data_IF_419853907905
#
_entry.id   IF_419853907905
#
_cell.length_a   1.000
_cell.length_b   1.000
_cell.length_c   1.000
_cell.angle_alpha   90.00
_cell.angle_beta   90.00
_cell.angle_gamma   90.00
#
_symmetry.space_group_name_H-M   'P 1'
#
loop_
_entity.id
_entity.type
_entity.pdbx_description
1 polymer ?
#
# COMPACT_ATOMS: atom_id res chain seq x y z
N UNK A 1 13.48 7.56 24.26
CA UNK A 1 12.04 7.94 24.05
C UNK A 1 11.42 7.17 25.59
N UNK A 2 10.55 8.01 26.45
CA UNK A 2 9.51 7.49 27.09
C UNK A 2 8.37 7.19 27.07
N UNK A 3 8.76 5.89 27.21
CA UNK A 3 7.55 4.93 26.57
C UNK A 3 6.82 4.86 27.89
N UNK A 4 6.60 5.09 29.10
CA UNK A 4 5.80 5.49 29.95
C UNK A 4 4.42 5.72 29.88
N UNK A 5 3.94 6.12 28.93
CA UNK A 5 2.65 6.48 28.61
C UNK A 5 1.58 6.19 27.18
N UNK A 6 2.54 5.51 26.75
CA UNK A 6 2.07 4.68 25.70
C UNK A 6 1.13 3.36 26.01
N UNK A 7 -0.46 3.73 25.87
CA UNK A 7 -1.97 2.93 25.76
C UNK A 7 -1.90 1.84 25.25
N UNK A 8 -2.25 0.74 26.11
CA UNK A 8 -2.08 -0.27 24.96
C UNK A 8 -3.15 -0.61 23.68
N UNK A 9 -3.62 0.38 23.50
CA UNK A 9 -4.39 0.53 22.54
C UNK A 9 -3.88 1.41 21.30
N UNK A 10 -3.19 2.77 21.90
CA UNK A 10 -2.41 3.69 20.78
C UNK A 10 -1.46 2.66 19.78
N UNK A 11 -1.19 3.62 18.82
CA UNK A 11 -0.71 3.27 17.22
C UNK A 11 0.92 3.11 18.07
N UNK A 12 1.72 2.34 18.10
CA UNK A 12 2.97 1.52 18.11
C UNK A 12 3.70 2.70 17.56
N UNK A 13 4.68 2.82 17.84
CA UNK A 13 5.67 4.06 18.31
C UNK A 13 6.25 3.74 17.02
N UNK A 14 6.53 2.65 16.62
CA UNK A 14 7.53 2.06 15.48
C UNK A 14 7.00 2.73 13.77
N UNK A 15 5.59 2.74 13.65
CA UNK A 15 4.86 3.35 12.50
C UNK A 15 4.43 2.28 11.89
N UNK A 16 4.50 1.16 12.27
CA UNK A 16 3.79 -0.18 11.56
C UNK A 16 1.93 0.21 11.32
N UNK A 17 1.64 1.15 12.06
CA UNK A 17 -0.04 0.93 11.93
C UNK A 17 -0.74 0.42 12.80
N UNK A 18 0.13 -0.93 13.49
CA UNK A 18 -0.95 -1.29 14.58
C UNK A 18 -0.84 -0.77 16.36
N UNK A 19 -1.85 -1.65 16.89
CA UNK A 19 -1.81 -0.96 18.30
C UNK A 19 -0.66 -1.53 18.85
N UNK A 20 0.12 -0.69 19.90
CA UNK A 20 1.06 -1.27 20.77
C UNK A 20 0.88 -2.22 21.21
N UNK A 21 -0.35 -3.11 21.73
CA UNK A 21 -0.93 -4.42 22.62
C UNK A 21 -0.24 -5.82 21.31
N UNK A 22 -0.07 -5.25 20.18
CA UNK A 22 -0.21 -6.31 19.15
C UNK A 22 1.01 -5.94 18.30
N UNK A 23 1.74 -4.98 18.71
CA UNK A 23 3.10 -5.01 17.97
C UNK A 23 4.22 -5.19 19.06
N UNK A 24 4.60 -4.43 19.61
CA UNK A 24 5.77 -4.28 20.87
C UNK A 24 5.75 -4.18 21.99
N UNK A 25 4.52 -4.21 22.24
CA UNK A 25 3.91 -4.90 23.95
C UNK A 25 4.36 -6.07 24.48
N UNK A 26 5.15 -6.16 25.12
CA UNK A 26 5.47 -7.50 25.93
C UNK A 26 6.90 -7.84 25.12
N UNK A 27 7.63 -6.86 24.20
CA UNK A 27 8.59 -6.43 22.99
C UNK A 27 9.18 -5.76 23.08
N UNK A 28 9.06 -4.70 24.35
CA UNK A 28 10.06 -3.00 24.15
C UNK A 28 11.24 -2.92 24.40
N UNK A 29 11.87 -4.07 24.53
CA UNK A 29 13.74 -4.00 23.82
C UNK A 29 13.37 -3.96 22.43
N UNK A 30 12.61 -4.52 21.47
CA UNK A 30 12.48 -4.78 20.26
C UNK A 30 11.82 -3.11 19.49
N UNK A 31 11.39 -2.76 20.33
CA UNK A 31 11.43 -0.91 19.77
C UNK A 31 12.62 -0.34 19.87
N UNK A 32 13.79 -0.73 21.31
CA UNK A 32 14.73 -0.20 21.32
C UNK A 32 15.80 -0.31 20.31
N UNK A 33 15.49 -2.12 19.65
CA UNK A 33 16.77 -2.20 18.07
C UNK A 33 15.54 -1.50 17.34
N UNK A 34 14.63 -1.54 17.33
CA UNK A 34 13.99 -1.11 15.86
C UNK A 34 14.23 0.90 15.65
N UNK A 35 14.13 1.04 17.03
CA UNK A 35 14.23 2.45 16.92
C UNK A 35 15.53 3.07 17.72
N UNK A 36 16.55 2.30 18.13
CA UNK A 36 17.97 2.60 18.23
C UNK A 36 18.27 3.10 17.33
N UNK A 37 18.54 4.57 16.69
CA UNK A 37 19.13 5.03 16.11
C UNK A 37 18.79 6.29 14.66
N UNK A 38 17.49 6.38 14.56
CA UNK A 38 16.83 7.72 14.17
C UNK A 38 15.41 7.96 14.59
N UNK A 39 15.98 9.42 15.38
CA UNK A 39 14.73 10.15 15.42
C UNK A 39 14.13 10.41 14.22
N UNK A 40 12.60 10.94 14.15
CA UNK A 40 11.97 10.90 13.16
C UNK A 40 12.29 11.78 11.99
N UNK A 41 13.05 13.13 12.62
CA UNK A 41 13.85 13.69 11.48
C UNK A 41 14.85 12.45 10.70
N UNK A 42 16.08 12.34 11.83
CA UNK A 42 16.77 11.46 10.95
C UNK A 42 16.36 10.85 9.73
N UNK A 43 15.47 10.09 10.65
CA UNK A 43 14.94 8.79 9.66
C UNK A 43 13.85 9.60 7.94
N UNK A 44 13.44 10.82 8.37
CA UNK A 44 12.99 11.36 7.08
C UNK A 44 13.94 12.11 6.05
N UNK A 45 15.12 12.56 6.96
CA UNK A 45 16.53 12.92 5.94
C UNK A 45 16.99 11.67 5.81
N UNK A 46 17.20 10.75 6.11
CA UNK A 46 17.56 9.02 5.32
C UNK A 46 16.97 8.58 4.48
N UNK A 47 15.87 8.74 4.32
CA UNK A 47 14.34 8.53 3.58
C UNK A 47 14.39 9.73 1.90
N UNK A 48 15.02 10.88 2.55
CA UNK A 48 14.65 12.00 1.71
C UNK A 48 16.02 11.88 0.70
N UNK A 49 16.91 11.37 1.65
CA UNK A 49 18.79 11.00 0.94
C UNK A 49 18.82 9.55 0.34
N UNK A 50 17.99 8.52 -0.22
CA UNK A 50 18.06 7.56 -0.97
C UNK A 50 18.23 7.96 -2.00
N UNK A 51 18.69 6.66 -2.99
CA UNK A 51 19.28 6.71 -4.31
C UNK A 51 17.84 7.05 -4.83
N UNK A 52 17.87 7.37 -6.06
CA UNK A 52 16.90 7.57 -7.22
C UNK A 52 16.80 6.15 -7.31
N UNK A 53 15.92 5.39 -7.71
CA UNK A 53 15.49 4.19 -8.34
C UNK A 53 15.51 4.82 -10.19
N UNK A 54 16.63 3.92 -10.82
CA UNK A 54 16.68 3.96 -11.84
C UNK A 54 16.05 3.45 -13.09
N UNK A 55 14.85 3.70 -12.94
CA UNK A 55 13.77 3.18 -13.73
C UNK A 55 12.70 3.98 -14.93
N UNK A 56 13.24 4.33 -16.28
CA UNK A 56 12.64 5.15 -17.15
C UNK A 56 11.71 4.92 -17.36
N UNK A 57 10.31 4.11 -17.14
CA UNK A 57 9.28 4.00 -17.35
C UNK A 57 8.32 4.84 -15.75
N UNK A 58 8.80 3.94 -14.74
CA UNK A 58 8.00 4.55 -13.91
C UNK A 58 8.70 6.33 -13.94
N UNK A 59 9.43 6.75 -13.76
CA UNK A 59 9.81 7.88 -13.83
C UNK A 59 8.58 8.75 -14.60
N UNK A 60 8.59 8.42 -16.06
CA UNK A 60 7.96 9.15 -16.89
C UNK A 60 6.42 8.90 -16.63
N UNK A 61 6.15 8.03 -16.08
CA UNK A 61 4.48 7.67 -15.36
C UNK A 61 4.41 8.69 -14.13
N UNK A 62 5.34 8.77 -13.08
CA UNK A 62 5.07 9.42 -11.90
C UNK A 62 5.44 10.94 -11.92
N UNK A 63 6.22 11.46 -13.29
CA UNK A 63 6.24 12.65 -13.30
C UNK A 63 5.13 13.62 -14.04
N UNK A 64 4.32 12.49 -15.12
CA UNK A 64 2.76 12.95 -15.10
C UNK A 64 1.36 12.87 -14.96
N UNK A 65 1.59 12.55 -13.10
CA UNK A 65 0.65 12.36 -12.55
C UNK A 65 0.52 14.05 -12.09
N UNK A 66 -1.02 14.28 -11.85
CA UNK A 66 -1.32 15.69 -11.05
C UNK A 66 -1.99 15.07 -9.69
N UNK A 67 -1.49 15.29 -8.70
CA UNK A 67 -1.80 14.69 -7.33
C UNK A 67 -2.20 15.47 -6.57
N UNK A 68 -3.22 16.45 -6.25
CA UNK A 68 -3.67 17.75 -5.10
C UNK A 68 -4.32 16.80 -4.47
N UNK A 69 -4.01 16.93 -3.17
CA UNK A 69 -4.52 16.75 -1.98
C UNK A 69 -5.88 17.76 -1.32
N UNK A 70 -6.74 16.30 -0.87
CA UNK A 70 -8.19 17.27 0.07
C UNK A 70 -7.91 19.00 -0.04
N UNK A 71 -6.87 19.25 0.15
CA UNK A 71 -5.91 20.58 1.30
C UNK A 71 -6.03 21.46 0.07
N UNK A 72 -6.03 21.01 -1.37
CA UNK A 72 -5.61 21.84 -2.18
C UNK A 72 -4.18 21.96 -2.53
N UNK A 73 -3.46 20.47 -2.38
CA UNK A 73 -2.09 20.66 -2.19
C UNK A 73 -1.55 20.29 -3.31
N UNK A 74 -0.73 20.75 -4.33
CA UNK A 74 -0.13 19.38 -5.19
C UNK A 74 1.24 18.56 -4.37
N UNK A 75 1.18 17.71 -4.90
CA UNK A 75 2.31 16.84 -4.54
C UNK A 75 2.82 16.12 -6.00
N UNK A 76 4.12 15.82 -5.53
CA UNK A 76 4.64 14.79 -6.91
C UNK A 76 5.03 13.48 -6.27
N UNK A 77 5.56 12.31 -7.24
CA UNK A 77 5.95 11.12 -6.52
C UNK A 77 7.64 11.26 -6.78
N UNK A 78 7.94 11.06 -5.81
CA UNK A 78 9.33 10.71 -6.08
C UNK A 78 10.31 8.98 -5.74
N UNK A 79 10.84 8.62 -6.82
CA UNK A 79 11.23 7.41 -6.48
C UNK A 79 12.51 6.88 -5.79
N UNK A 80 12.37 6.06 -5.44
CA UNK A 80 13.79 5.41 -3.91
C UNK A 80 13.95 4.31 -4.65
N UNK A 81 15.32 4.21 -3.93
CA UNK A 81 15.98 3.06 -4.53
C UNK A 81 14.98 1.65 -3.39
N UNK A 82 14.37 0.32 -3.76
CA UNK A 82 13.75 -0.47 -3.05
C UNK A 82 14.66 -1.20 -1.66
N UNK A 83 16.30 -1.35 -2.50
CA UNK A 83 16.58 -2.06 -1.81
C UNK A 83 17.58 -1.78 -0.66
N UNK A 84 17.88 -0.20 -1.40
CA UNK A 84 18.33 0.84 -0.03
C UNK A 84 17.16 1.33 0.88
N UNK A 85 16.38 1.69 0.73
CA UNK A 85 14.96 1.55 1.75
C UNK A 85 15.10 0.47 2.16
N UNK A 86 15.19 -0.99 2.14
CA UNK A 86 14.70 -1.84 3.06
C UNK A 86 15.89 -1.92 3.61
N UNK A 87 17.23 -2.12 3.29
CA UNK A 87 18.51 -1.87 4.20
C UNK A 87 18.31 -0.51 5.32
N UNK A 88 17.57 0.60 5.15
CA UNK A 88 16.86 1.39 6.08
C UNK A 88 15.94 0.78 7.57
N UNK A 89 15.29 0.18 6.98
CA UNK A 89 14.58 -0.37 8.19
C UNK A 89 14.04 -1.83 8.23
N UNK A 90 14.34 -2.68 9.26
CA UNK A 90 13.52 -3.42 9.60
C UNK A 90 12.44 -4.05 8.79
N UNK A 91 11.22 -3.38 9.37
CA UNK A 91 10.44 -3.66 8.94
C UNK A 91 9.60 -3.27 7.38
N UNK A 92 10.30 -3.18 6.40
CA UNK A 92 10.34 -2.79 4.84
C UNK A 92 10.96 -4.46 4.86
N UNK A 93 11.63 -5.22 5.13
CA UNK A 93 12.05 -6.92 5.03
C UNK A 93 10.79 -7.70 5.20
N UNK A 94 10.09 -7.30 5.94
CA UNK A 94 8.57 -8.20 6.72
C UNK A 94 7.67 -7.63 5.97
N UNK A 95 7.24 -6.92 4.56
CA UNK A 95 6.00 -7.23 3.79
C UNK A 95 6.18 -7.13 2.60
N UNK A 96 7.20 -8.33 2.03
CA UNK A 96 7.19 -8.99 0.84
C UNK A 96 8.37 -8.54 0.03
N UNK A 97 9.30 -7.34 0.74
CA UNK A 97 9.75 -6.42 -0.38
C UNK A 97 11.64 -7.77 -0.59
N UNK A 98 11.42 -9.14 -0.17
CA UNK A 98 12.50 -10.10 -1.11
C UNK A 98 12.24 -10.37 -2.28
N UNK A 99 10.47 -9.82 -2.73
CA UNK A 99 10.75 -9.91 -3.97
C UNK A 99 11.62 -8.83 -5.14
N UNK A 100 12.30 -9.13 -5.92
CA UNK A 100 13.04 -8.44 -6.93
C UNK A 100 13.09 -7.72 -7.69
N UNK A 101 11.26 -7.38 -7.86
CA UNK A 101 10.88 -6.84 -9.33
C UNK A 101 9.86 -5.44 -7.89
N UNK A 102 9.12 -5.70 -6.99
CA UNK A 102 7.96 -5.24 -6.26
C UNK A 102 8.40 -3.39 -6.20
N UNK A 103 7.58 -3.01 -5.31
CA UNK A 103 7.54 -1.67 -5.03
C UNK A 103 7.11 -1.41 -3.37
N UNK A 104 6.74 -0.59 -3.23
CA UNK A 104 6.08 0.04 -1.71
C UNK A 104 5.91 1.77 -1.33
N UNK A 105 4.98 1.65 -1.44
CA UNK A 105 4.44 3.66 -0.87
C UNK A 105 4.99 3.91 0.55
N UNK A 106 6.05 4.79 0.34
CA UNK A 106 6.74 5.27 2.24
C UNK A 106 5.57 6.27 2.73
N UNK A 107 4.97 5.56 3.87
CA UNK A 107 3.85 6.34 4.54
C UNK A 107 4.46 7.59 4.35
N UNK A 108 3.92 9.15 3.83
CA UNK A 108 4.15 10.01 3.54
C UNK A 108 4.39 10.87 5.53
N UNK A 109 3.97 10.58 6.11
CA UNK A 109 4.15 10.93 8.15
C UNK A 109 5.51 10.66 7.91
N UNK A 110 6.19 10.00 7.34
CA UNK A 110 7.63 9.70 7.81
C UNK A 110 8.59 11.09 6.98
N UNK A 111 7.81 11.73 6.24
CA UNK A 111 8.87 12.51 5.54
C UNK A 111 8.28 13.96 5.09
N UNK A 112 7.01 13.93 5.62
CA UNK A 112 5.69 15.41 5.34
C UNK A 112 6.63 16.59 6.13
N UNK A 113 7.00 16.40 7.25
CA UNK A 113 7.40 17.58 7.93
C UNK A 113 8.83 17.98 7.43
N UNK A 114 9.72 17.60 6.53
CA UNK A 114 11.00 18.15 5.68
C UNK A 114 11.05 18.02 4.32
N UNK A 115 9.76 17.34 4.21
CA UNK A 115 9.63 17.30 2.17
C UNK A 115 7.94 17.17 1.82
N UNK A 116 7.17 17.91 2.31
CA UNK A 116 6.02 17.96 2.48
C UNK A 116 5.50 17.83 1.27
N UNK A 117 6.32 18.13 -0.05
CA UNK A 117 5.85 18.18 -1.60
C UNK A 117 5.76 17.21 -2.03
N UNK A 118 6.46 15.91 -1.55
CA UNK A 118 6.46 14.77 -2.29
C UNK A 118 5.55 13.48 -1.40
N UNK A 119 5.14 12.35 -2.05
CA UNK A 119 5.15 10.72 -1.78
C UNK A 119 6.80 10.54 -2.07
N UNK A 120 7.07 9.14 -1.62
CA UNK A 120 8.05 8.46 -2.00
C UNK A 120 7.32 7.24 -2.10
N UNK A 121 7.43 6.78 -3.46
CA UNK A 121 7.81 5.53 -3.55
C UNK A 121 9.05 4.63 -3.97
N UNK A 122 9.16 3.77 -3.27
CA UNK A 122 10.24 2.72 -3.30
C UNK A 122 9.86 1.69 -4.16
N UNK A 123 10.80 1.61 -5.24
CA UNK A 123 10.60 0.77 -5.92
C UNK A 123 12.10 -0.14 -6.88
N UNK A 124 11.91 -1.20 -7.00
CA UNK A 124 12.72 -2.50 -8.33
C UNK A 124 12.87 -1.78 -9.54
N UNK A 125 14.38 -1.60 -9.77
CA UNK A 125 14.81 -1.23 -10.87
C UNK A 125 14.16 -2.26 -12.02
N UNK A 126 14.06 -3.39 -11.50
CA UNK A 126 12.74 -4.60 -12.37
C UNK A 126 11.65 -4.18 -12.31
N UNK A 127 10.85 -3.85 -11.58
CA UNK A 127 9.76 -3.45 -12.03
C UNK A 127 8.80 -3.61 -13.26
N UNK A 128 8.23 -4.54 -13.44
CA UNK A 128 6.71 -4.71 -14.40
C UNK A 128 5.96 -3.22 -14.53
N UNK A 129 5.45 -3.20 -15.96
CA UNK A 129 4.21 -1.96 -16.01
C UNK A 129 3.18 -2.06 -14.84
N UNK A 130 2.97 -3.51 -14.60
CA UNK A 130 1.59 -3.99 -13.57
C UNK A 130 1.94 -3.23 -12.26
N UNK A 131 3.13 -3.59 -12.04
CA UNK A 131 3.46 -2.84 -10.53
C UNK A 131 3.49 -1.54 -10.52
N UNK A 132 4.02 -0.98 -11.00
CA UNK A 132 4.71 0.18 -11.44
C UNK A 132 3.38 1.02 -11.09
N UNK A 133 1.98 0.08 -12.09
CA UNK A 133 0.89 0.78 -11.98
C UNK A 133 -0.31 0.61 -10.87
N UNK A 134 0.16 -0.23 -10.14
CA UNK A 134 -0.29 -0.72 -8.49
C UNK A 134 -0.01 0.47 -7.73
N UNK A 135 1.48 0.78 -7.69
CA UNK A 135 2.07 1.22 -6.37
C UNK A 135 1.38 2.81 -6.65
N UNK A 136 1.52 3.13 -7.97
CA UNK A 136 1.07 4.58 -8.00
C UNK A 136 -0.80 4.85 -7.93
N UNK A 137 -1.29 3.60 -8.25
CA UNK A 137 -2.08 3.78 -7.31
C UNK A 137 -2.65 3.75 -6.28
N UNK A 138 -2.01 3.21 -5.10
CA UNK A 138 -1.34 3.20 -3.91
C UNK A 138 -1.06 4.48 -3.74
N UNK A 139 -0.51 5.27 -4.30
CA UNK A 139 0.03 7.02 -4.23
C UNK A 139 -0.63 7.58 -4.34
N UNK A 140 -2.02 7.47 -4.64
CA UNK A 140 -3.46 8.12 -5.30
C UNK A 140 -4.40 8.01 -4.69
N UNK A 141 -4.24 6.93 -4.10
CA UNK A 141 -5.50 6.57 -2.75
C UNK A 141 -5.06 7.27 -1.55
N UNK A 142 -4.04 7.08 -1.44
CA UNK A 142 -3.31 7.69 0.38
C UNK A 142 -3.91 9.14 0.18
N UNK A 143 -2.96 9.38 -0.84
CA UNK A 143 -3.08 11.18 -0.85
C UNK A 143 -5.10 11.47 -0.85
N UNK A 144 -5.72 10.87 -2.20
CA UNK A 144 -6.77 11.10 -2.58
C UNK A 144 -7.77 10.71 -1.56
N UNK A 145 -8.09 9.12 -1.57
CA UNK A 145 -8.88 7.92 -1.10
C UNK A 145 -8.85 7.28 0.03
N UNK A 146 -8.53 6.58 0.39
CA UNK A 146 -8.51 6.00 2.03
C UNK A 146 -7.89 6.59 3.27
N UNK A 147 -6.74 6.91 2.74
CA UNK A 147 -5.45 7.08 3.57
C UNK A 147 -5.50 6.43 4.27
N UNK A 148 -5.38 4.92 4.46
CA UNK A 148 -4.93 3.99 5.76
C UNK A 148 -3.47 3.93 5.44
N UNK A 149 -2.91 3.88 6.13
CA UNK A 149 -1.94 3.65 6.43
C UNK A 149 -1.13 2.35 6.33
N UNK A 150 -0.03 1.93 5.90
CA UNK A 150 0.34 0.70 5.39
C UNK A 150 0.48 -0.09 6.89
N UNK A 151 0.01 -1.33 6.94
CA UNK A 151 -0.19 -2.71 7.71
C UNK A 151 -1.23 -2.92 8.66
N UNK A 152 -2.50 -1.31 8.54
CA UNK A 152 -3.70 -1.19 9.32
C UNK A 152 -4.44 -2.46 8.45
N UNK A 153 -4.37 -2.45 7.51
CA UNK A 153 -5.60 -3.20 6.72
C UNK A 153 -5.12 -4.37 7.37
N UNK A 154 -4.01 -5.52 7.32
CA UNK A 154 -3.63 -6.63 8.10
C UNK A 154 -4.18 -6.82 9.57
N UNK A 155 -4.22 -5.83 10.05
CA UNK A 155 -4.67 -6.23 11.46
C UNK A 155 -6.01 -6.08 11.30
N UNK A 156 -6.85 -5.34 10.69
CA UNK A 156 -8.21 -5.49 10.25
C UNK A 156 -8.99 -6.79 9.97
N UNK A 157 -7.91 -7.48 9.08
CA UNK A 157 -8.44 -8.47 8.21
C UNK A 157 -8.45 -9.72 9.30
N UNK A 158 -7.37 -9.75 10.11
CA UNK A 158 -7.02 -10.51 11.13
C UNK A 158 -7.98 -10.50 12.34
N UNK A 159 -9.07 -9.22 12.37
CA UNK A 159 -9.39 -8.93 13.61
C UNK A 159 -11.04 -9.30 12.85
N UNK A 160 -11.01 -9.19 11.69
CA UNK A 160 -12.53 -9.71 10.68
C UNK A 160 -12.82 -10.69 10.30
N UNK A 161 -11.71 -11.45 10.30
CA UNK A 161 -11.61 -12.66 9.18
C UNK A 161 -12.17 -12.35 7.75
N UNK A 162 -11.57 -10.92 7.23
CA UNK A 162 -12.14 -11.21 5.77
C UNK A 162 -10.70 -10.44 5.31
N UNK A 163 -10.52 -10.90 3.63
CA UNK A 163 -9.21 -10.92 3.05
C UNK A 163 -8.51 -9.72 3.01
N UNK A 164 -7.40 -9.06 3.36
CA UNK A 164 -6.59 -8.25 3.44
C UNK A 164 -6.46 -7.68 1.88
N UNK A 165 -6.56 -8.26 0.71
CA UNK A 165 -6.63 -7.31 -0.09
C UNK A 165 -7.97 -6.56 -0.48
N UNK A 166 -9.09 -6.91 0.12
CA UNK A 166 -10.05 -6.62 -0.18
C UNK A 166 -10.41 -4.92 0.73
N UNK A 167 -9.39 -4.88 1.78
CA UNK A 167 -9.11 -3.36 2.79
C UNK A 167 -7.99 -3.02 2.27
N UNK A 168 -6.96 -2.98 2.06
CA UNK A 168 -5.61 -2.62 0.78
C UNK A 168 -6.56 -2.20 -0.70
N UNK A 169 -7.14 -2.46 -1.34
CA UNK A 169 -7.36 -2.21 -2.37
C UNK A 169 -8.80 -1.69 -2.68
N UNK A 170 -9.32 -0.88 -1.78
CA UNK A 170 -10.67 0.20 -1.80
C UNK A 170 -11.14 -0.02 -2.88
N UNK A 171 -12.09 1.02 -3.05
CA UNK A 171 -12.68 0.72 -4.70
C UNK A 171 -12.45 2.07 -5.27
N UNK A 172 -11.97 3.10 -4.98
CA UNK A 172 -11.18 4.32 -5.14
C UNK A 172 -10.03 3.90 -5.26
N UNK A 173 -8.83 2.82 -5.37
CA UNK A 173 -8.17 2.30 -5.45
C UNK A 173 -8.06 1.76 -6.83
N UNK A 174 -8.94 0.72 -6.85
CA UNK A 174 -9.41 0.26 -8.02
C UNK A 174 -10.12 1.06 -9.48
N UNK A 175 -10.16 2.40 -8.78
CA UNK A 175 -11.04 2.70 -10.20
C UNK A 175 -9.66 3.88 -10.99
N UNK A 176 -8.56 3.97 -9.98
CA UNK A 176 -7.15 4.30 -9.86
C UNK A 176 -6.41 3.59 -10.70
N UNK A 177 -6.40 2.48 -10.63
CA UNK A 177 -5.34 1.07 -10.84
C UNK A 177 -6.33 0.88 -12.61
N UNK A 178 -7.45 1.51 -12.82
CA UNK A 178 -8.03 1.33 -14.09
C UNK A 178 -7.47 2.48 -14.83
N UNK A 179 -7.79 3.60 -14.19
CA UNK A 179 -7.29 4.46 -15.18
C UNK A 179 -5.77 4.55 -15.70
N UNK A 180 -5.25 4.40 -14.50
CA UNK A 180 -3.84 4.32 -14.69
C UNK A 180 -3.35 3.15 -15.72
N UNK A 181 -3.69 1.73 -16.14
CA UNK A 181 -3.52 1.21 -16.82
C UNK A 181 -4.16 1.56 -17.73
N UNK A 182 -5.04 1.81 -18.02
CA UNK A 182 -5.57 2.67 -19.47
C UNK A 182 -5.24 3.56 -20.01
N UNK A 183 -4.67 4.88 -19.62
CA UNK A 183 -3.76 6.06 -19.31
C UNK A 183 -2.26 5.68 -20.19
N UNK A 184 -1.94 4.45 -19.72
CA UNK A 184 -0.25 4.05 -19.67
C UNK A 184 0.01 2.86 -20.63
N UNK A 185 -1.31 2.65 -21.45
CA UNK A 185 -1.69 0.87 -21.94
C UNK A 185 -1.11 -0.08 -21.11
N UNK A 186 -1.06 -0.35 -19.81
CA UNK A 186 -0.52 -1.09 -19.14
C UNK A 186 -1.38 -2.50 -19.15
N UNK A 187 -1.48 -3.96 -19.58
CA UNK A 187 -1.74 -4.82 -19.19
C UNK A 187 -1.18 -5.42 -17.96
N UNK A 188 -2.60 -5.14 -16.86
CA UNK A 188 -2.41 -5.57 -15.75
C UNK A 188 -2.23 -7.63 -15.45
N UNK A 189 -1.51 -7.85 -14.26
CA UNK A 189 -1.35 -9.20 -13.97
C UNK A 189 -2.72 -9.64 -13.65
N UNK A 190 -2.41 -10.92 -13.42
CA UNK A 190 -3.62 -11.75 -12.97
C UNK A 190 -4.59 -11.34 -11.31
N UNK A 191 -3.97 -10.78 -10.44
CA UNK A 191 -4.41 -10.12 -9.11
C UNK A 191 -4.80 -8.71 -9.51
N UNK A 192 -4.11 -7.89 -10.15
CA UNK A 192 -4.84 -6.50 -10.33
C UNK A 192 -5.74 -6.56 -11.22
N UNK A 193 -6.24 -7.34 -12.62
CA UNK A 193 -6.89 -7.63 -13.33
C UNK A 193 -8.55 -8.54 -12.66
N UNK A 194 -8.39 -9.21 -11.28
CA UNK A 194 -9.15 -9.75 -10.43
C UNK A 194 -9.99 -7.83 -9.73
N UNK A 195 -8.92 -7.19 -8.97
CA UNK A 195 -9.44 -6.03 -8.35
C UNK A 195 -9.54 -5.20 -9.63
N UNK A 196 -9.22 -5.16 -10.81
CA UNK A 196 -10.42 -3.99 -11.73
C UNK A 196 -11.51 -4.70 -12.18
N UNK A 197 -11.90 -6.11 -12.12
CA UNK A 197 -13.06 -6.94 -12.55
C UNK A 197 -14.09 -6.40 -11.68
N UNK A 198 -13.38 -6.38 -10.19
CA UNK A 198 -14.94 -6.30 -8.91
C UNK A 198 -14.72 -4.22 -8.42
N UNK A 199 -13.62 -3.29 -9.24
CA UNK A 199 -13.91 -2.60 -8.99
C UNK A 199 -14.66 -2.15 -10.12
N UNK A 200 -15.03 -2.30 -11.26
CA UNK A 200 -15.53 -2.14 -12.51
C UNK A 200 -17.21 -2.23 -12.29
N UNK A 201 -17.40 -3.63 -11.06
CA UNK A 201 -18.69 -3.98 -11.05
C UNK A 201 -18.89 -3.55 -9.73
N UNK A 202 -18.13 -2.35 -9.07
CA UNK A 202 -18.91 -1.70 -7.95
C UNK A 202 -18.64 -2.65 -6.27
N UNK A 203 -17.75 -3.68 -6.66
CA UNK A 203 -17.88 -5.02 -5.42
C UNK A 203 -16.48 -4.68 -4.64
N UNK A 204 -15.88 -3.51 -4.41
CA UNK A 204 -15.04 -3.33 -3.51
C UNK A 204 -15.23 -2.72 -2.76
N UNK A 205 -14.45 -2.79 -1.73
CA UNK A 205 -15.06 -2.08 -0.40
C UNK A 205 -14.87 -0.43 -0.55
N UNK A 206 -15.81 0.45 -0.46
CA UNK A 206 -15.37 2.12 -0.16
C UNK A 206 -14.31 2.50 0.56
N UNK A 207 -13.63 3.37 0.07
CA UNK A 207 -12.02 3.39 1.48
C UNK A 207 -12.90 4.49 3.02
N UNK A 208 -13.95 4.96 2.62
CA UNK A 208 -15.13 5.74 3.72
C UNK A 208 -14.98 4.10 4.96
N UNK A 209 -15.70 3.59 3.95
CA UNK A 209 -16.27 2.13 5.11
C UNK A 209 -15.06 1.33 5.90
N UNK A 210 -14.07 1.33 5.23
CA UNK A 210 -13.00 0.69 5.68
C UNK A 210 -12.01 1.80 6.89
N UNK A 211 -12.18 3.22 6.63
CA UNK A 211 -11.77 3.90 7.53
C UNK A 211 -12.69 4.33 8.70
N UNK A 212 -14.16 4.13 8.54
CA UNK A 212 -15.08 4.06 9.57
C UNK A 212 -15.11 3.04 10.65
N UNK A 213 -14.04 1.61 9.89
CA UNK A 213 -14.27 0.54 10.97
C UNK A 213 -15.24 -0.32 11.11
N UNK A 214 -16.39 0.04 10.65
CA UNK A 214 -17.47 -1.01 10.78
C UNK A 214 -17.20 -2.09 10.84
N UNK A 215 -17.62 -3.14 11.61
CA UNK A 215 -16.89 -4.72 11.59
C UNK A 215 -18.34 -4.99 10.57
N UNK A 216 -19.11 -4.86 10.92
CA UNK A 216 -20.87 -5.56 10.11
C UNK A 216 -20.67 -4.77 9.06
N UNK A 217 -20.89 -3.97 8.77
CA UNK A 217 -20.85 -2.99 7.58
C UNK A 217 -19.28 -3.60 6.22
N UNK A 218 -18.24 -3.82 6.91
CA UNK A 218 -16.91 -4.68 6.22
C UNK A 218 -17.57 -5.50 6.03
N UNK A 219 -17.94 -6.72 6.70
CA UNK A 219 -17.85 -8.29 6.90
C UNK A 219 -19.30 -8.81 5.70
N UNK A 220 -19.59 -7.79 5.73
CA UNK A 220 -21.14 -8.26 4.92
C UNK A 220 -20.88 -7.86 3.22
N UNK A 221 -19.85 -6.68 3.31
CA UNK A 221 -19.15 -6.16 2.06
C UNK A 221 -18.30 -7.15 1.29
N UNK A 222 -17.44 -7.90 2.43
CA UNK A 222 -16.73 -8.86 1.94
C UNK A 222 -17.08 -9.97 1.40
N UNK A 223 -18.26 -10.29 1.88
CA UNK A 223 -19.21 -11.55 2.15
C UNK A 223 -19.54 -11.54 0.57
N UNK A 224 -20.14 -10.58 0.38
CA UNK A 224 -20.90 -10.20 -1.35
C UNK A 224 -19.92 -10.34 -2.22
N UNK A 225 -18.18 -9.53 -1.99
CA UNK A 225 -17.63 -10.03 -2.99
C UNK A 225 -16.65 -11.05 -3.33
N UNK A 226 -16.54 -11.83 -2.43
CA UNK A 226 -16.35 -12.92 -2.23
C UNK A 226 -17.71 -14.38 -2.84
N UNK A 227 -18.65 -13.99 -2.70
CA UNK A 227 -20.07 -14.96 -3.58
C UNK A 227 -19.93 -14.24 -4.38
N UNK A 228 -19.42 -13.21 -5.21
CA UNK A 228 -19.53 -13.06 -6.54
C UNK A 228 -18.03 -13.89 -7.42
N UNK A 229 -17.21 -13.40 -6.63
CA UNK A 229 -15.66 -14.59 -7.33
C UNK A 229 -16.22 -15.94 -7.38
N UNK A 230 -16.52 -16.34 -6.39
CA UNK A 230 -17.21 -17.81 -6.03
C UNK A 230 -17.54 -18.47 -7.53
N UNK A 231 -19.21 -17.37 -7.50
CA UNK A 231 -20.52 -17.83 -8.54
C UNK A 231 -19.82 -17.29 -9.42
N UNK A 232 -18.85 -16.70 -10.32
CA UNK A 232 -18.18 -16.60 -11.61
C UNK A 232 -16.40 -16.90 -11.39
N UNK A 233 -16.04 -17.90 -10.90
CA UNK A 233 -14.59 -18.47 -11.01
C UNK A 233 -14.56 -18.65 -12.32
N UNK A 234 -15.19 -19.35 -13.32
CA UNK A 234 -14.48 -19.21 -14.41
C UNK A 234 -14.85 -18.45 -15.23
N UNK A 235 -15.45 -17.38 -15.45
CA UNK A 235 -15.12 -16.08 -16.18
C UNK A 235 -13.94 -15.38 -15.62
N UNK A 236 -13.95 -15.34 -14.66
CA UNK A 236 -12.81 -14.42 -14.06
C UNK A 236 -11.64 -15.34 -14.29
N UNK A 237 -11.29 -16.81 -14.36
CA UNK A 237 -10.00 -17.22 -14.72
C UNK A 237 -9.99 -17.37 -16.29
N UNK A 238 -10.91 -17.43 -16.77
CA UNK A 238 -10.71 -16.97 -18.67
C UNK A 238 -9.98 -15.33 -18.99
N UNK A 239 -10.31 -14.61 -17.88
CA UNK A 239 -9.40 -13.15 -18.37
C UNK A 239 -8.40 -13.12 -17.52
N UNK A 240 -8.10 -14.52 -16.94
CA UNK A 240 -6.75 -13.67 -16.31
C UNK A 240 -5.59 -15.35 -16.15
N UNK A 241 -5.67 -16.38 -16.73
CA UNK A 241 -5.45 -17.05 -17.17
C UNK A 241 -3.49 -16.91 -17.72
N UNK A 242 -3.77 -16.14 -19.23
CA UNK A 242 -2.88 -16.11 -19.67
C UNK A 242 -2.14 -14.81 -19.24
N UNK A 243 -2.13 -14.37 -17.99
CA UNK A 243 -1.64 -12.77 -17.57
C UNK A 243 -0.52 -13.18 -16.72
N UNK A 244 0.41 -12.64 -16.43
CA UNK A 244 1.81 -12.90 -15.42
C UNK A 244 0.99 -12.88 -13.79
N UNK A 245 1.53 -13.68 -12.99
CA UNK A 245 1.58 -14.27 -11.64
C UNK A 245 0.01 -15.11 -11.40
N UNK A 246 -1.12 -15.65 -12.89
CA UNK A 246 -1.71 -16.77 -12.38
C UNK A 246 -1.34 -17.95 -11.90
N UNK A 247 -1.97 -18.57 -11.07
CA UNK A 247 -1.23 -19.42 -10.00
C UNK A 247 -2.07 -21.00 -10.36
N UNK A 248 -3.30 -20.58 -11.27
CA UNK A 248 -4.45 -21.69 -11.20
C UNK A 248 -3.23 -22.92 -12.71
N UNK A 249 -4.26 -24.42 -13.01
CA UNK A 249 -3.68 -25.01 -13.91
C UNK A 249 -3.90 -23.89 -14.92
N UNK A 250 -2.84 -24.37 -15.97
CA UNK A 250 -2.96 -23.95 -17.31
C UNK A 250 -3.63 -25.25 -18.45
#
# INVERSE_FOLDING_TARGET
>A
MDLSNIARNDLCPCGSGKKFKKCHMGRENELLDDTLSVDPAQLAMKIIALPACAHPRAAEMAASLEIVSPAGKQLKVKLVDLAAYCALTPYAKQNGAEQNDGGVVINPLKTKLLDPGFVYLALSPKAGDSTIVHELAHVIDMVCGSCLPAGKAQEMAGEMSVPVELLEHPQEFGDKLIELAERFAVSLDAEDEIIAILARRQLLLPARMVAKGDHKEIVAAAEKTMRFMQNNQAEIDARIREREGYLGPR
#
